data_IF_258631103780
#
_entry.id   IF_258631103780
#
_cell.length_a   1.000
_cell.length_b   1.000
_cell.length_c   1.000
_cell.angle_alpha   90.00
_cell.angle_beta   90.00
_cell.angle_gamma   90.00
#
_symmetry.space_group_name_H-M   'P 1'
#
loop_
_entity.id
_entity.type
_entity.pdbx_description
1 polymer ?
#
# COMPACT_ATOMS: atom_id res chain seq x y z
N UNK A 1 24.32 -11.54 -10.48
CA UNK A 1 24.20 -10.34 -9.39
C UNK A 1 23.11 -9.67 -9.14
N UNK A 2 22.11 -9.98 -8.01
CA UNK A 2 20.81 -9.81 -8.12
C UNK A 2 20.15 -7.98 -8.03
N UNK A 3 19.45 -7.63 -8.88
CA UNK A 3 19.14 -6.41 -8.77
C UNK A 3 18.61 -5.25 -7.47
N UNK A 4 19.00 -4.23 -6.88
CA UNK A 4 18.20 -3.64 -5.91
C UNK A 4 16.24 -3.47 -5.75
N UNK A 5 15.99 -4.21 -4.84
CA UNK A 5 14.78 -4.44 -4.89
C UNK A 5 14.16 -3.70 -3.83
N UNK A 6 12.59 -2.75 -3.89
CA UNK A 6 12.40 -2.48 -2.35
C UNK A 6 10.51 -2.42 -3.04
N UNK A 7 9.91 -2.53 -2.04
CA UNK A 7 8.45 -2.63 -2.15
C UNK A 7 7.59 -2.02 -1.28
N UNK A 8 6.82 -1.57 -2.09
CA UNK A 8 5.57 -0.10 -1.53
C UNK A 8 4.51 -1.23 -0.92
N UNK A 9 3.54 -1.33 0.39
CA UNK A 9 2.44 -2.05 0.64
C UNK A 9 1.51 -1.31 0.90
N UNK A 10 0.69 -1.15 0.25
CA UNK A 10 -0.50 -0.66 0.70
C UNK A 10 -1.42 -1.80 1.26
N UNK A 11 -2.69 -1.27 2.54
CA UNK A 11 -3.71 -2.61 2.68
C UNK A 11 -4.85 -1.37 3.68
N UNK A 12 -5.86 -2.08 3.68
CA UNK A 12 -6.74 -2.08 4.65
C UNK A 12 -6.87 -2.09 5.86
N UNK A 13 -7.02 -1.29 6.81
CA UNK A 13 -7.72 -1.68 8.60
C UNK A 13 -9.21 -2.07 8.57
N UNK A 14 -9.70 -2.88 9.26
CA UNK A 14 -11.15 -3.29 9.71
C UNK A 14 -11.03 -4.61 10.87
N UNK A 15 -12.64 -4.79 11.13
CA UNK A 15 -12.81 -6.12 11.88
C UNK A 15 -12.83 -6.85 10.79
N UNK A 16 -12.87 -8.32 11.80
CA UNK A 16 -12.50 -10.06 10.89
C UNK A 16 -14.13 -9.97 10.31
N UNK A 17 -14.98 -9.20 10.47
CA UNK A 17 -16.15 -9.47 9.33
C UNK A 17 -15.43 -9.10 8.44
N UNK A 18 -15.12 -8.32 7.84
CA UNK A 18 -14.55 -7.40 6.32
C UNK A 18 -15.31 -5.85 6.65
N UNK A 19 -15.75 -5.06 8.16
CA UNK A 19 -15.60 -3.82 7.84
C UNK A 19 -14.85 -3.22 7.91
N UNK A 20 -14.70 -1.84 6.47
CA UNK A 20 -13.75 -1.44 6.65
C UNK A 20 -13.45 -0.26 7.43
N UNK A 21 -12.55 -0.42 8.37
CA UNK A 21 -12.22 1.00 9.51
C UNK A 21 -10.88 1.56 9.63
N UNK A 22 -11.16 3.02 9.45
CA UNK A 22 -9.83 3.71 9.29
C UNK A 22 -8.59 4.09 10.34
N UNK A 23 -7.53 3.87 9.99
CA UNK A 23 -6.83 3.65 10.97
C UNK A 23 -5.70 4.89 11.17
N UNK A 24 -5.54 4.99 9.37
CA UNK A 24 -4.28 5.39 8.83
C UNK A 24 -3.63 6.38 9.59
N UNK A 25 -4.34 7.40 10.61
CA UNK A 25 -3.26 8.58 11.19
C UNK A 25 -3.17 8.05 12.55
N UNK A 26 -3.79 7.15 13.20
CA UNK A 26 -3.56 6.34 14.40
C UNK A 26 -2.19 5.70 14.08
N UNK A 27 -2.35 5.02 12.91
CA UNK A 27 -0.82 4.18 12.96
C UNK A 27 0.30 5.08 12.33
N UNK A 28 0.24 5.85 11.61
CA UNK A 28 1.09 6.50 11.30
C UNK A 28 1.90 7.98 12.81
N UNK A 29 0.68 7.83 13.79
CA UNK A 29 1.48 8.50 14.86
C UNK A 29 1.97 7.31 15.65
N UNK A 30 1.69 6.05 15.75
CA UNK A 30 2.12 5.41 16.57
C UNK A 30 3.36 4.52 16.04
N UNK A 31 3.31 3.91 15.23
CA UNK A 31 4.07 3.01 14.61
C UNK A 31 5.07 3.93 12.99
N UNK A 32 6.24 4.06 13.36
CA UNK A 32 7.40 4.26 12.63
C UNK A 32 7.44 3.47 11.22
N UNK A 33 7.68 3.95 10.33
CA UNK A 33 8.01 3.75 8.62
C UNK A 33 6.38 3.37 8.28
N UNK A 34 5.21 4.14 8.36
CA UNK A 34 3.81 4.12 7.68
C UNK A 34 3.91 5.19 7.63
N UNK A 35 2.72 5.59 6.43
CA UNK A 35 2.57 6.80 5.71
C UNK A 35 1.19 6.46 5.48
N UNK A 36 0.09 8.13 4.93
CA UNK A 36 -1.03 8.46 5.19
C UNK A 36 -1.38 7.58 3.39
N UNK A 37 -2.23 7.16 3.14
CA UNK A 37 -2.54 7.44 1.58
C UNK A 37 -3.76 8.27 1.66
N UNK A 38 -3.96 9.30 0.48
CA UNK A 38 -5.67 9.85 0.16
C UNK A 38 -6.53 9.65 0.78
N UNK A 39 -6.66 8.06 0.73
CA UNK A 39 -7.88 8.40 1.89
C UNK A 39 -7.42 7.01 3.13
N UNK A 40 -8.29 7.94 4.07
CA UNK A 40 -7.61 7.39 5.90
C UNK A 40 -8.12 5.94 6.25
N UNK A 41 -8.83 4.90 5.28
CA UNK A 41 -8.99 3.34 5.21
C UNK A 41 -7.79 2.85 4.63
N UNK A 42 -6.80 2.92 4.13
CA UNK A 42 -5.45 3.10 3.38
C UNK A 42 -4.65 3.61 4.17
N UNK A 43 -3.60 2.77 4.55
CA UNK A 43 -2.20 2.97 5.22
C UNK A 43 -1.23 2.16 4.52
N UNK A 44 0.20 3.33 3.90
CA UNK A 44 1.26 2.45 3.59
C UNK A 44 2.29 2.19 4.25
N UNK A 45 3.25 0.95 4.11
CA UNK A 45 4.50 1.10 4.39
C UNK A 45 5.46 0.83 3.58
N UNK A 46 6.87 1.17 3.15
CA UNK A 46 7.79 0.80 2.18
C UNK A 46 8.92 -0.14 3.04
N UNK A 47 10.05 -0.33 2.01
CA UNK A 47 11.21 -0.93 2.37
C UNK A 47 12.15 -0.75 1.62
N UNK A 48 13.39 -0.53 2.35
CA UNK A 48 14.70 -0.32 1.63
C UNK A 48 14.64 -1.10 0.33
N UNK A 49 15.67 -0.64 -0.46
CA UNK A 49 15.91 -1.14 -1.63
C UNK A 49 17.42 -1.90 -0.98
N UNK A 50 17.04 -3.54 -1.60
CA UNK A 50 18.29 -4.35 -1.26
C UNK A 50 18.47 -5.42 -2.05
N UNK A 51 19.61 -5.78 -2.54
CA UNK A 51 19.72 -6.53 -3.06
C UNK A 51 19.87 -8.03 -2.56
N UNK A 52 19.56 -8.38 -1.07
CA UNK A 52 19.62 -9.61 -0.74
C UNK A 52 18.29 -9.43 -0.23
N UNK A 53 17.38 -10.94 -1.40
CA UNK A 53 16.04 -11.34 -1.12
C UNK A 53 15.30 -11.56 0.03
N UNK A 54 16.46 -12.67 0.75
CA UNK A 54 15.67 -13.40 2.17
C UNK A 54 15.60 -12.24 3.18
N UNK A 55 16.73 -10.78 3.07
CA UNK A 55 16.83 -10.18 4.01
C UNK A 55 15.23 -8.80 3.63
N UNK A 56 15.28 -8.83 2.46
CA UNK A 56 13.76 -8.16 1.87
C UNK A 56 12.44 -9.23 2.15
N UNK A 57 12.41 -10.44 2.17
CA UNK A 57 11.16 -10.82 2.88
C UNK A 57 10.92 -10.45 4.47
N UNK A 58 12.03 -10.64 5.37
CA UNK A 58 11.86 -9.77 6.80
C UNK A 58 11.16 -8.28 6.54
N UNK A 59 12.16 -8.01 5.64
CA UNK A 59 11.66 -6.42 5.68
C UNK A 59 10.02 -6.12 5.26
N UNK A 60 9.99 -6.81 4.50
CA UNK A 60 8.22 -6.86 4.16
C UNK A 60 7.33 -7.89 5.02
N UNK A 61 7.78 -8.43 5.81
CA UNK A 61 7.00 -9.33 6.73
C UNK A 61 6.88 -8.47 8.18
N UNK A 62 7.76 -7.89 8.66
CA UNK A 62 7.90 -7.34 9.92
C UNK A 62 7.01 -6.52 10.11
N UNK A 63 6.86 -5.20 9.27
CA UNK A 63 5.74 -4.25 9.56
C UNK A 63 4.13 -4.62 9.83
N UNK A 64 4.07 -5.61 8.70
CA UNK A 64 3.01 -6.58 8.87
C UNK A 64 2.64 -6.74 10.34
N UNK A 65 3.41 -7.72 10.70
CA UNK A 65 3.38 -8.22 12.00
C UNK A 65 3.11 -6.75 12.98
N UNK A 66 4.04 -6.23 13.17
CA UNK A 66 4.15 -4.74 13.91
C UNK A 66 2.60 -4.18 14.00
N UNK A 67 1.66 -3.96 12.58
CA UNK A 67 0.64 -3.26 12.45
C UNK A 67 -0.52 -4.61 13.03
N UNK A 68 -0.14 -5.30 12.58
CA UNK A 68 -1.34 -6.28 12.86
C UNK A 68 -1.21 -6.83 14.76
N UNK A 69 -0.16 -6.53 15.37
CA UNK A 69 0.05 -6.61 16.93
C UNK A 69 -0.86 -5.11 17.31
N UNK A 70 -0.77 -3.99 17.07
CA UNK A 70 -0.73 -2.52 16.80
C UNK A 70 -2.58 -2.85 16.82
N UNK A 71 -3.24 -2.97 15.92
CA UNK A 71 -4.61 -3.18 15.68
C UNK A 71 -5.33 -4.09 16.57
N UNK A 72 -5.05 -4.96 17.22
CA UNK A 72 -5.00 -5.71 18.54
C UNK A 72 -5.11 -4.94 19.34
N UNK A 73 -4.35 -4.51 19.65
CA UNK A 73 -4.13 -3.47 21.03
C UNK A 73 -5.49 -2.71 21.01
N UNK A 74 -5.89 -2.27 19.79
CA UNK A 74 -6.73 -1.20 19.92
C UNK A 74 -8.31 -2.13 19.87
N UNK A 75 -8.26 -3.32 19.74
CA UNK A 75 -9.72 -3.92 19.80
C UNK A 75 -9.47 -5.44 19.24
N UNK A 76 -10.92 -5.47 18.78
CA UNK A 76 -10.85 -6.78 17.43
C UNK A 76 -10.45 -6.37 15.96
N UNK A 77 -9.72 -5.52 16.11
CA UNK A 77 -9.87 -5.20 14.57
C UNK A 77 -7.93 -6.10 14.00
N UNK A 78 -7.85 -6.15 12.47
CA UNK A 78 -7.24 -6.76 11.96
C UNK A 78 -7.03 -6.13 10.30
N UNK A 79 -5.92 -6.33 9.67
CA UNK A 79 -5.60 -6.04 8.20
C UNK A 79 -6.54 -7.26 7.15
N UNK A 80 -7.26 -6.18 6.50
CA UNK A 80 -8.46 -6.39 5.89
C UNK A 80 -7.21 -7.21 4.89
N UNK A 81 -7.38 -8.41 4.11
CA UNK A 81 -7.12 -8.84 2.57
C UNK A 81 -7.98 -8.24 1.38
N UNK A 82 -7.47 -8.16 0.45
CA UNK A 82 -8.00 -7.66 -0.68
C UNK A 82 -7.46 -6.21 -1.15
N UNK A 83 -7.42 -5.70 -2.79
CA UNK A 83 -6.57 -4.47 -3.19
C UNK A 83 -8.31 -3.72 -3.13
N UNK A 84 -9.24 -3.88 -2.79
CA UNK A 84 -10.37 -3.00 -2.78
C UNK A 84 -11.70 -3.55 -1.88
N UNK A 85 -12.63 -2.57 -1.74
CA UNK A 85 -13.86 -2.57 -1.08
C UNK A 85 -14.88 -3.44 -0.98
N UNK A 86 -14.73 -4.95 -1.14
CA UNK A 86 -15.66 -5.75 -1.55
C UNK A 86 -16.53 -5.81 -0.79
N UNK A 87 -16.67 -5.50 0.22
CA UNK A 87 -18.18 -5.58 0.97
C UNK A 87 -18.84 -4.38 1.59
N UNK A 88 -18.06 -3.49 0.34
CA UNK A 88 -19.21 -2.11 0.76
C UNK A 88 -18.40 -1.04 1.47
N UNK A 89 -19.10 0.15 1.99
CA UNK A 89 -18.19 1.06 2.22
C UNK A 89 -17.42 2.11 0.41
N UNK A 90 -17.53 1.68 -0.39
CA UNK A 90 -16.73 1.84 -1.76
C UNK A 90 -17.87 3.47 -1.87
N UNK A 91 -18.93 3.99 -1.01
CA UNK A 91 -20.24 5.09 -1.42
C UNK A 91 -19.33 6.04 -1.28
N UNK A 92 -18.48 6.19 -0.64
CA UNK A 92 -17.70 8.15 0.05
C UNK A 92 -16.28 7.49 0.12
N UNK A 93 -15.42 8.86 0.03
CA UNK A 93 -13.87 9.22 -0.11
C UNK A 93 -13.96 9.15 1.55
N UNK A 94 -13.06 9.12 1.61
CA UNK A 94 -13.02 9.53 3.57
C UNK A 94 -11.10 10.30 3.44
N UNK A 95 -10.73 11.63 3.42
CA UNK A 95 -9.80 11.99 2.83
C UNK A 95 -8.86 12.00 4.63
N UNK A 96 -7.75 11.69 3.90
CA UNK A 96 -7.31 11.75 4.99
C UNK A 96 -5.93 12.51 5.87
N UNK A 97 -6.01 13.58 5.07
CA UNK A 97 -5.89 15.62 5.12
C UNK A 97 -6.92 16.08 4.52
N UNK A 98 -7.67 16.37 5.06
CA UNK A 98 -9.02 17.45 4.32
C UNK A 98 -8.66 18.98 3.84
N UNK A 99 -7.02 19.49 4.51
CA UNK A 99 -6.66 20.09 3.58
C UNK A 99 -5.30 20.36 2.81
N UNK A 100 -5.50 19.03 2.29
CA UNK A 100 -4.63 19.01 1.24
C UNK A 100 -5.20 19.08 -0.04
N UNK A 101 -4.45 19.74 -1.21
CA UNK A 101 -5.82 20.28 -2.39
C UNK A 101 -5.20 19.11 -3.33
N UNK A 102 -4.35 18.08 -3.01
CA UNK A 102 -3.74 16.81 -4.16
C UNK A 102 -5.56 15.86 -3.77
N UNK A 103 -5.82 15.98 -2.50
CA UNK A 103 -6.85 14.61 -1.75
C UNK A 103 -7.99 15.31 -2.25
N UNK A 104 -8.17 16.51 -2.51
CA UNK A 104 -9.49 17.24 -2.90
C UNK A 104 -9.62 17.14 -4.20
N UNK A 105 -8.71 17.23 -5.49
CA UNK A 105 -8.44 16.73 -6.78
C UNK A 105 -8.72 15.33 -6.88
N UNK A 106 -8.14 14.54 -6.15
CA UNK A 106 -8.45 13.12 -6.53
C UNK A 106 -9.79 12.30 -6.02
N UNK A 107 -10.29 13.06 -4.80
CA UNK A 107 -11.59 12.89 -4.84
C UNK A 107 -12.56 13.53 -5.85
N UNK A 108 -12.21 14.73 -6.18
CA UNK A 108 -13.73 15.61 -7.43
C UNK A 108 -13.13 14.67 -8.53
N UNK A 109 -12.01 14.54 -8.69
CA UNK A 109 -11.87 13.72 -10.41
C UNK A 109 -12.25 12.29 -10.50
N UNK A 110 -11.88 11.55 -9.28
CA UNK A 110 -11.97 10.33 -9.57
C UNK A 110 -13.14 9.31 -8.18
N UNK A 111 -14.01 10.17 -7.48
CA UNK A 111 -14.52 9.93 -5.95
C UNK A 111 -13.63 8.45 -5.52
N UNK A 112 -14.43 7.65 -5.12
CA UNK A 112 -13.72 6.28 -4.61
C UNK A 112 -13.54 5.50 -5.81
N UNK A 113 -12.99 5.44 -7.01
CA UNK A 113 -12.86 4.49 -7.76
C UNK A 113 -11.23 4.14 -7.52
N UNK A 114 -10.45 5.20 -7.21
CA UNK A 114 -8.95 5.23 -6.95
C UNK A 114 -8.87 4.92 -5.50
N UNK A 115 -9.93 4.37 -4.50
CA UNK A 115 -9.40 3.67 -3.21
C UNK A 115 -9.71 2.28 -3.35
N UNK A 116 -8.39 1.94 -4.13
CA UNK A 116 -7.61 0.50 -3.81
C UNK A 116 -6.42 0.74 -3.07
N UNK A 117 -5.76 -0.36 -2.68
CA UNK A 117 -4.77 -0.74 -2.22
C UNK A 117 -4.35 -2.13 -2.92
N UNK A 118 -2.42 -1.65 -2.77
CA UNK A 118 -1.55 -2.06 -4.07
C UNK A 118 -0.22 -2.88 -3.45
N UNK A 119 0.56 -3.32 -4.24
CA UNK A 119 1.75 -3.70 -3.92
C UNK A 119 2.33 -3.28 -5.18
N UNK A 120 3.51 -2.30 -4.57
CA UNK A 120 4.63 -1.74 -5.90
C UNK A 120 5.90 -2.56 -5.82
N UNK A 121 6.60 -3.05 -6.62
CA UNK A 121 7.53 -3.97 -6.67
C UNK A 121 8.59 -2.67 -7.46
N UNK A 122 9.80 -2.20 -6.87
CA UNK A 122 10.32 -1.55 -6.90
C UNK A 122 11.86 -1.89 -7.42
N UNK A 123 12.45 -1.91 -8.79
CA UNK A 123 13.69 -2.41 -9.25
C UNK A 123 14.57 -1.52 -9.73
N UNK A 124 16.01 -2.05 -8.66
CA UNK A 124 16.70 -0.24 -9.03
C UNK A 124 17.49 -1.19 -10.95
N UNK A 125 17.71 -0.22 -11.56
CA UNK A 125 18.63 -0.56 -13.22
C UNK A 125 19.28 0.50 -13.27
N UNK A 126 20.54 0.84 -12.80
CA UNK A 126 21.11 1.91 -13.45
C UNK A 126 21.64 2.84 -14.76
N UNK A 127 21.42 1.70 -15.54
CA UNK A 127 21.83 2.09 -17.48
C UNK A 127 20.54 2.47 -17.78
N UNK A 128 20.57 3.56 -17.96
CA UNK A 128 18.98 4.13 -18.43
C UNK A 128 18.53 3.07 -19.99
N UNK A 129 19.60 3.00 -20.50
CA UNK A 129 19.11 1.70 -22.03
C UNK A 129 18.45 0.67 -21.53
N UNK A 130 18.98 0.23 -20.41
CA UNK A 130 18.32 -1.37 -20.22
C UNK A 130 17.62 -0.85 -19.38
N UNK A 131 17.22 0.49 -18.36
CA UNK A 131 15.99 0.34 -18.09
C UNK A 131 14.78 0.96 -18.79
N UNK A 132 14.91 1.58 -19.85
CA UNK A 132 13.66 1.99 -21.08
C UNK A 132 13.77 0.33 -21.65
N UNK A 133 14.53 -0.53 -21.68
CA UNK A 133 14.14 -1.67 -22.82
C UNK A 133 13.58 -2.99 -21.68
N UNK A 134 13.97 -2.61 -20.09
CA UNK A 134 13.02 -3.42 -19.03
C UNK A 134 11.39 -2.42 -19.28
N UNK A 135 11.24 -1.47 -19.06
CA UNK A 135 9.77 -0.87 -18.80
C UNK A 135 9.20 -1.69 -20.18
N UNK A 136 9.96 -1.28 -21.67
CA UNK A 136 8.81 -2.05 -22.49
C UNK A 136 8.54 -3.01 -22.69
N UNK A 137 9.36 -4.09 -21.94
CA UNK A 137 9.14 -5.44 -21.57
C UNK A 137 7.81 -5.77 -20.99
N UNK A 138 8.38 -4.80 -19.13
CA UNK A 138 7.13 -5.06 -18.60
C UNK A 138 5.96 -4.32 -18.73
N UNK A 139 5.73 -3.80 -19.78
CA UNK A 139 4.44 -3.32 -20.65
C UNK A 139 4.27 -3.75 -21.14
N UNK A 140 4.58 -4.88 -21.92
CA UNK A 140 4.39 -5.73 -23.01
C UNK A 140 3.23 -7.09 -22.08
N UNK A 141 4.39 -7.88 -21.20
CA UNK A 141 4.15 -8.83 -20.15
C UNK A 141 3.40 -8.10 -19.25
N UNK A 142 2.98 -7.41 -19.01
CA UNK A 142 2.05 -7.15 -17.84
C UNK A 142 0.73 -7.45 -17.66
N UNK A 143 -0.12 -7.96 -19.25
CA UNK A 143 -1.85 -8.76 -18.76
C UNK A 143 -0.95 -10.18 -18.20
N UNK A 144 0.14 -10.81 -18.06
CA UNK A 144 0.77 -11.87 -17.62
C UNK A 144 1.01 -12.03 -15.86
N UNK A 145 1.34 -10.70 -15.78
CA UNK A 145 1.43 -10.48 -13.77
C UNK A 145 0.13 -10.50 -13.07
N UNK A 146 -0.72 -9.70 -14.45
CA UNK A 146 -2.07 -9.54 -13.72
C UNK A 146 -3.09 -10.34 -13.72
N UNK A 147 -2.78 -11.64 -14.97
CA UNK A 147 -3.70 -13.26 -15.05
C UNK A 147 -3.82 -13.87 -14.21
#
# INVERSE_FOLDING_TARGET
>A
MLLSKGFEVEMYTGTPKGDIVGFSDQIVASLDGFVREPDQRNVEYTTAPLCCYDRLLCALVRPRQQLRNYLKSLGNYTLIPGSTLSLGGSGRFYRSDPNNPYHSYIENTYGTKVVTASIHINVGISDPEILMRACRLVRMEAPLYLA
#
